data_IF_922264691092
#
_entry.id   IF_922264691092
#
_cell.length_a   1.000
_cell.length_b   1.000
_cell.length_c   1.000
_cell.angle_alpha   90.00
_cell.angle_beta   90.00
_cell.angle_gamma   90.00
#
_symmetry.space_group_name_H-M   'P 1'
#
loop_
_entity.id
_entity.type
_entity.pdbx_description
1 polymer ?
#
# COMPACT_ATOMS: atom_id res chain seq x y z
N UNK A 1 16.08 12.17 14.36
CA UNK A 1 17.20 11.09 13.50
C UNK A 1 15.92 11.26 12.28
N UNK A 2 16.26 12.03 11.77
CA UNK A 2 15.77 12.36 10.03
C UNK A 2 15.90 10.48 9.41
N UNK A 3 14.85 9.68 9.53
CA UNK A 3 15.15 7.96 8.77
C UNK A 3 16.36 8.30 7.56
N UNK A 4 17.30 7.59 7.42
CA UNK A 4 17.58 7.27 5.38
C UNK A 4 17.14 6.71 4.69
N UNK A 5 15.56 6.00 5.53
CA UNK A 5 15.13 5.31 4.73
C UNK A 5 14.10 5.44 4.14
N UNK A 6 13.30 4.59 3.56
CA UNK A 6 11.94 4.74 3.02
C UNK A 6 11.10 4.17 4.18
N UNK A 7 9.56 4.57 4.18
CA UNK A 7 8.66 5.00 5.32
C UNK A 7 7.61 4.57 4.45
N UNK A 8 7.15 2.94 4.12
CA UNK A 8 6.34 2.35 3.29
C UNK A 8 4.88 2.06 4.54
N UNK A 9 3.83 2.05 3.99
CA UNK A 9 2.31 1.81 3.88
C UNK A 9 1.47 0.94 3.24
N UNK A 10 1.26 -0.08 3.70
CA UNK A 10 0.58 -1.42 2.62
C UNK A 10 -0.67 -1.89 3.52
N UNK A 11 -1.38 -2.65 3.20
CA UNK A 11 -2.34 -3.27 3.56
C UNK A 11 -3.54 -2.81 2.62
N UNK A 12 -4.86 -3.16 2.67
CA UNK A 12 -6.31 -3.26 1.62
C UNK A 12 -6.21 -1.86 1.43
N UNK A 13 -7.12 -1.96 0.65
CA UNK A 13 -8.28 -0.56 -0.32
C UNK A 13 -8.89 0.02 0.68
N UNK A 14 -9.10 1.68 0.98
CA UNK A 14 -9.34 2.11 1.61
C UNK A 14 -9.29 2.30 3.00
N UNK A 15 -7.91 1.71 3.69
CA UNK A 15 -7.47 1.64 5.05
C UNK A 15 -7.07 3.16 5.48
N UNK A 16 -6.64 3.81 4.37
CA UNK A 16 -6.36 5.55 5.10
C UNK A 16 -4.56 5.44 4.27
N UNK A 17 -4.06 4.70 3.58
CA UNK A 17 -3.13 5.23 3.88
C UNK A 17 -2.05 6.13 2.82
N UNK A 18 -2.85 6.44 1.71
CA UNK A 18 -2.63 7.63 0.92
C UNK A 18 -2.79 8.78 1.89
N UNK A 19 -3.90 8.93 2.67
CA UNK A 19 -4.00 10.27 3.15
C UNK A 19 -3.16 9.97 4.62
N UNK A 20 -2.85 8.95 4.83
CA UNK A 20 -2.06 8.54 6.04
C UNK A 20 -0.36 9.41 5.60
N UNK A 21 -0.27 8.33 4.74
CA UNK A 21 0.98 8.79 3.75
C UNK A 21 1.38 10.11 3.81
N UNK A 22 0.67 11.24 3.47
CA UNK A 22 0.55 12.78 3.20
C UNK A 22 0.57 13.64 3.86
N UNK A 23 0.27 12.98 5.20
CA UNK A 23 0.39 13.87 6.62
C UNK A 23 1.53 13.25 7.28
N UNK A 24 1.91 12.13 7.60
CA UNK A 24 3.68 11.20 7.74
C UNK A 24 4.61 12.51 6.57
N UNK A 25 4.44 12.14 5.53
CA UNK A 25 5.48 12.91 4.47
C UNK A 25 5.63 14.41 4.84
N UNK A 26 4.85 15.02 5.15
CA UNK A 26 4.68 16.67 5.66
C UNK A 26 5.50 16.55 7.09
N UNK A 27 5.07 16.07 8.06
CA UNK A 27 5.53 15.90 9.37
C UNK A 27 6.74 16.16 9.22
N UNK A 28 7.61 14.54 8.35
CA UNK A 28 8.98 14.25 8.36
C UNK A 28 9.44 14.99 7.12
N UNK A 29 8.87 15.72 6.85
CA UNK A 29 9.55 16.94 5.55
C UNK A 29 10.07 15.86 4.53
N UNK A 30 9.62 14.77 4.13
CA UNK A 30 9.94 13.83 2.99
C UNK A 30 9.02 14.03 2.17
N UNK A 31 9.43 13.87 0.99
CA UNK A 31 8.39 13.02 -0.27
C UNK A 31 6.83 11.83 -0.01
N UNK A 32 6.39 12.43 -0.53
CA UNK A 32 4.76 11.06 -0.36
C UNK A 32 4.81 10.67 -1.98
N UNK A 33 4.74 9.70 -2.08
CA UNK A 33 4.44 8.64 -2.82
C UNK A 33 3.30 8.15 -2.62
N UNK A 34 2.46 8.37 -3.82
CA UNK A 34 1.27 7.30 -4.40
C UNK A 34 1.47 6.20 -5.02
N UNK A 35 1.90 4.76 -4.88
CA UNK A 35 2.26 4.11 -5.89
C UNK A 35 1.61 3.62 -7.07
N UNK A 36 0.16 4.01 -6.54
CA UNK A 36 -1.05 3.74 -7.82
C UNK A 36 -1.04 4.58 -8.79
N UNK A 37 -0.63 6.38 -8.33
CA UNK A 37 -0.22 7.31 -8.98
C UNK A 37 0.96 7.42 -9.98
N UNK A 38 1.99 7.02 -9.24
CA UNK A 38 2.91 7.03 -10.59
C UNK A 38 3.49 5.86 -11.17
N UNK A 39 2.48 4.60 -11.04
CA UNK A 39 3.40 3.31 -11.50
C UNK A 39 2.84 3.27 -13.09
N UNK A 40 2.21 3.82 -13.81
CA UNK A 40 2.21 3.99 -14.93
C UNK A 40 3.76 3.82 -16.01
N UNK A 41 3.79 4.44 -15.99
CA UNK A 41 5.38 4.64 -16.98
C UNK A 41 6.09 3.12 -16.17
N UNK A 42 6.49 2.59 -15.19
CA UNK A 42 6.97 1.22 -14.53
C UNK A 42 6.18 -0.08 -15.27
N UNK A 43 4.81 0.15 -15.23
CA UNK A 43 3.98 -1.61 -15.65
C UNK A 43 3.93 -1.13 -17.32
N UNK A 44 4.56 0.13 -18.42
CA UNK A 44 4.74 0.04 -19.99
C UNK A 44 6.29 -0.30 -19.93
N UNK A 45 6.84 -0.52 -19.14
CA UNK A 45 8.94 -1.25 -19.09
C UNK A 45 8.39 -2.34 -19.31
N UNK A 46 7.57 -3.10 -18.60
CA UNK A 46 6.93 -4.68 -19.01
C UNK A 46 6.31 -4.92 -19.69
N UNK A 47 5.37 -4.37 -20.89
CA UNK A 47 4.79 -4.70 -21.83
C UNK A 47 3.20 -4.27 -21.19
N UNK A 48 2.99 -4.03 -19.91
CA UNK A 48 1.61 -3.52 -19.35
C UNK A 48 1.02 -2.06 -19.25
N UNK A 49 -0.46 -1.62 -19.60
CA UNK A 49 -0.85 -0.59 -18.97
C UNK A 49 -2.55 -0.98 -18.53
N UNK A 50 -2.68 0.34 -17.99
CA UNK A 50 -3.97 -0.04 -17.71
C UNK A 50 -4.92 -0.27 -18.54
N UNK A 51 -4.98 0.94 -19.71
CA UNK A 51 -5.52 0.15 -20.97
C UNK A 51 -5.52 -1.33 -21.26
N UNK A 52 -4.05 -1.69 -21.48
CA UNK A 52 -4.03 -3.35 -21.50
C UNK A 52 -5.28 -3.85 -20.48
N UNK A 53 -4.64 -3.49 -18.90
CA UNK A 53 -5.65 -4.36 -18.19
C UNK A 53 -7.08 -4.06 -18.45
N UNK A 54 -7.58 -2.91 -18.48
CA UNK A 54 -8.95 -3.26 -18.73
C UNK A 54 -9.59 -4.30 -19.96
N UNK A 55 -9.04 -4.20 -21.04
CA UNK A 55 -9.68 -4.85 -22.18
C UNK A 55 -8.89 -6.60 -21.74
N UNK A 56 -7.72 -6.40 -20.63
CA UNK A 56 -7.26 -7.92 -20.03
C UNK A 56 -8.77 -8.61 -19.52
N UNK A 57 -8.84 -7.70 -18.68
CA UNK A 57 -10.42 -7.72 -18.16
C UNK A 57 -11.56 -8.32 -18.62
N UNK A 58 -12.06 -7.47 -19.23
CA UNK A 58 -13.25 -8.11 -20.50
C UNK A 58 -13.01 -9.25 -20.94
N UNK A 59 -11.63 -10.14 -21.39
CA UNK A 59 -11.32 -11.34 -21.86
C UNK A 59 -11.36 -12.11 -20.81
N UNK A 60 -10.92 -12.01 -19.83
CA UNK A 60 -10.58 -13.19 -18.87
C UNK A 60 -11.04 -13.29 -17.79
N UNK A 61 -11.93 -11.85 -17.12
CA UNK A 61 -12.29 -11.35 -15.82
C UNK A 61 -11.36 -11.02 -15.05
N UNK A 62 -12.11 -10.58 -13.97
CA UNK A 62 -10.95 -9.74 -12.79
C UNK A 62 -10.07 -10.09 -11.86
N UNK A 63 -10.68 -11.51 -11.71
CA UNK A 63 -9.51 -12.63 -10.75
C UNK A 63 -8.60 -12.98 -11.68
N UNK A 64 -8.79 -13.32 -12.86
CA UNK A 64 -7.57 -13.91 -14.06
C UNK A 64 -6.50 -12.34 -14.45
N UNK A 65 -7.51 -11.52 -14.32
CA UNK A 65 -6.69 -10.50 -15.36
C UNK A 65 -5.59 -9.98 -14.00
N UNK A 66 -6.12 -9.87 -12.76
CA UNK A 66 -5.38 -9.30 -11.48
C UNK A 66 -3.80 -10.04 -11.28
N UNK A 67 -4.43 -11.46 -11.70
CA UNK A 67 -2.99 -12.30 -11.79
C UNK A 67 -2.30 -11.94 -12.62
N UNK A 68 -2.58 -12.02 -14.06
CA UNK A 68 -1.48 -11.86 -14.61
C UNK A 68 -1.08 -10.42 -14.42
N UNK A 69 -1.47 -9.24 -14.25
CA UNK A 69 -0.87 -8.31 -13.96
C UNK A 69 0.05 -7.96 -12.19
N UNK A 70 0.02 -9.11 -12.08
CA UNK A 70 1.44 -9.11 -10.92
C UNK A 70 2.20 -9.08 -11.30
N UNK A 71 2.87 -9.64 -12.35
CA UNK A 71 4.10 -9.02 -13.10
C UNK A 71 4.63 -7.36 -13.31
N UNK A 72 3.81 -6.66 -13.42
CA UNK A 72 3.87 -5.24 -13.95
C UNK A 72 3.68 -4.79 -12.34
N UNK A 73 2.95 -5.16 -11.29
CA UNK A 73 3.01 -4.42 -10.04
C UNK A 73 4.20 -4.81 -8.90
N UNK A 74 4.90 -6.03 -8.97
CA UNK A 74 6.19 -6.29 -8.62
C UNK A 74 6.96 -5.84 -9.19
N UNK A 75 7.21 -5.41 -10.89
CA UNK A 75 8.13 -4.09 -11.33
C UNK A 75 8.05 -3.08 -10.99
N UNK A 76 6.86 -2.26 -10.86
CA UNK A 76 6.61 -1.65 -9.87
C UNK A 76 7.21 -0.85 -8.77
N UNK A 77 6.67 -2.00 -8.02
CA UNK A 77 7.38 -1.91 -6.64
C UNK A 77 8.62 -1.54 -6.58
N UNK A 78 9.47 -2.64 -7.54
CA UNK A 78 11.28 -2.71 -7.81
C UNK A 78 11.81 -1.31 -8.02
N UNK A 79 10.81 -0.69 -9.11
CA UNK A 79 10.83 0.58 -9.49
C UNK A 79 11.12 1.96 -8.68
N UNK A 80 10.07 1.92 -7.81
CA UNK A 80 9.58 2.54 -7.03
C UNK A 80 10.74 2.94 -6.30
N UNK A 81 11.52 1.42 -5.54
CA UNK A 81 12.12 1.77 -4.38
C UNK A 81 13.40 2.63 -5.02
N UNK A 82 13.91 1.91 -5.95
CA UNK A 82 14.99 2.50 -6.67
C UNK A 82 14.90 3.77 -6.69
N UNK A 83 13.76 4.35 -7.34
CA UNK A 83 13.64 6.08 -8.00
C UNK A 83 13.38 7.06 -6.61
N UNK A 84 13.04 6.51 -6.05
CA UNK A 84 12.10 7.40 -4.41
C UNK A 84 12.75 6.64 -3.14
N UNK A 85 14.38 6.84 -3.10
CA UNK A 85 15.07 6.96 -1.72
C UNK A 85 14.94 7.36 -0.69
N UNK A 86 14.14 7.63 0.63
CA UNK A 86 13.75 8.32 1.55
C UNK A 86 12.16 9.19 1.33
N UNK A 87 11.58 8.32 0.91
CA UNK A 87 10.00 9.20 0.92
C UNK A 87 8.86 8.02 1.67
N UNK A 88 7.88 8.70 1.92
CA UNK A 88 7.19 7.76 2.25
C UNK A 88 5.85 7.74 1.16
N UNK A 89 5.97 6.13 0.99
CA UNK A 89 5.35 5.55 -0.11
C UNK A 89 4.13 4.94 0.44
N UNK A 90 2.86 4.90 -0.05
CA UNK A 90 1.30 4.18 -0.08
C UNK A 90 1.49 3.44 -1.37
N UNK A 91 1.26 1.87 -0.94
CA UNK A 91 1.36 0.88 -1.88
C UNK A 91 -0.14 0.98 -2.32
N UNK A 92 -0.43 0.79 -3.46
CA UNK A 92 -1.91 0.27 -3.59
C UNK A 92 -2.30 -1.40 -3.01
N UNK A 93 -3.03 -1.82 -2.76
CA UNK A 93 -3.48 -3.12 -1.99
C UNK A 93 -2.63 -4.42 -2.75
N UNK A 94 -2.96 -3.99 -3.58
CA UNK A 94 -2.40 -5.54 -5.00
C UNK A 94 -0.79 -5.02 -5.08
N UNK A 95 -0.33 -4.16 -4.73
CA UNK A 95 1.32 -3.94 -4.43
C UNK A 95 1.92 -4.65 -3.93
N UNK A 96 1.25 -4.95 -2.60
CA UNK A 96 1.83 -5.97 -1.31
C UNK A 96 1.35 -7.34 -1.36
N UNK A 97 0.17 -8.08 -2.41
CA UNK A 97 -0.61 -9.18 -2.59
C UNK A 97 -0.17 -10.01 -3.67
N UNK A 98 0.31 -11.18 -3.41
CA UNK A 98 0.56 -12.10 -4.82
C UNK A 98 0.30 -13.88 -4.69
N UNK A 99 0.29 -13.98 -5.75
CA UNK A 99 -0.04 -15.79 -5.67
C UNK A 99 1.52 -16.41 -6.12
N UNK A 100 1.99 -15.28 -7.35
CA UNK A 100 3.14 -16.20 -7.99
C UNK A 100 4.40 -15.62 -6.89
N UNK A 101 4.85 -17.15 -6.32
CA UNK A 101 6.03 -16.95 -5.35
C UNK A 101 7.16 -16.05 -5.59
N UNK A 102 7.40 -16.09 -7.05
CA UNK A 102 8.75 -15.65 -7.51
C UNK A 102 8.68 -14.08 -7.38
N UNK A 103 7.41 -13.47 -7.96
CA UNK A 103 6.55 -11.97 -7.63
C UNK A 103 6.93 -11.63 -6.23
N UNK A 104 6.53 -12.31 -5.31
CA UNK A 104 6.17 -12.26 -4.24
C UNK A 104 7.91 -12.09 -3.52
N UNK A 105 9.22 -12.72 -3.74
CA UNK A 105 10.30 -12.89 -3.59
C UNK A 105 11.02 -11.63 -3.85
N UNK A 106 10.77 -11.20 -5.03
CA UNK A 106 11.27 -9.76 -5.89
C UNK A 106 10.77 -8.51 -4.63
N UNK A 107 9.34 -8.82 -4.21
CA UNK A 107 9.15 -7.42 -3.77
C UNK A 107 9.50 -7.44 -2.20
N UNK A 108 9.62 -9.00 -1.54
CA UNK A 108 10.69 -9.01 -0.67
C UNK A 108 11.82 -8.38 -0.08
N UNK A 109 12.57 -8.74 -1.75
CA UNK A 109 13.85 -8.47 -1.61
C UNK A 109 14.17 -6.78 -2.05
N UNK A 110 13.01 -6.14 -2.31
CA UNK A 110 13.08 -4.83 -2.51
C UNK A 110 12.75 -3.87 -1.64
N UNK A 111 11.98 -4.92 -0.72
CA UNK A 111 11.83 -4.03 0.96
C UNK A 111 12.96 -4.31 1.91
N UNK A 112 13.61 -5.06 1.90
CA UNK A 112 14.72 -6.09 2.48
C UNK A 112 15.50 -4.88 3.86
N UNK A 113 15.88 -3.57 2.94
CA UNK A 113 16.30 -2.36 3.29
C UNK A 113 15.82 -1.68 4.24
N UNK A 114 13.86 -2.27 4.30
CA UNK A 114 13.33 -0.67 4.53
C UNK A 114 13.13 -1.19 6.04
N UNK A 115 13.17 -0.03 6.42
CA UNK A 115 12.73 -0.13 8.23
C UNK A 115 11.74 -0.26 8.48
N UNK A 116 10.75 0.57 8.22
CA UNK A 116 9.78 0.59 8.39
C UNK A 116 8.64 0.65 7.19
N UNK A 117 7.80 -0.79 7.44
CA UNK A 117 6.93 -0.92 6.72
C UNK A 117 5.93 -1.45 7.23
N UNK A 118 4.56 -0.58 7.28
CA UNK A 118 3.63 -0.28 8.36
C UNK A 118 2.20 -1.17 7.36
N UNK A 119 1.85 -1.99 8.31
CA UNK A 119 1.00 -2.37 8.04
C UNK A 119 -0.76 -1.31 8.54
N UNK A 120 -1.37 -0.85 7.02
CA UNK A 120 -2.43 0.27 8.21
C UNK A 120 -3.84 -0.74 7.69
N UNK A 121 -4.93 -0.83 8.82
CA UNK A 121 -6.16 -1.59 9.11
C UNK A 121 -7.05 -0.70 10.38
N UNK A 122 -8.39 -1.25 9.87
CA UNK A 122 -8.92 -0.28 10.91
C UNK A 122 -8.54 -0.60 12.23
N UNK A 123 -8.93 -1.95 12.84
CA UNK A 123 -8.62 -2.54 13.52
C UNK A 123 -8.32 -4.22 14.64
N UNK A 124 -8.11 -4.80 14.84
CA UNK A 124 -7.29 -5.79 15.23
C UNK A 124 -9.10 -7.19 14.95
N UNK A 125 -9.72 -6.90 14.96
CA UNK A 125 -10.86 -7.72 14.86
C UNK A 125 -11.13 -7.54 13.30
N UNK A 126 -10.77 -8.75 12.71
CA UNK A 126 -10.90 -8.73 11.17
C UNK A 126 -12.35 -8.56 10.97
N UNK A 127 -13.23 -9.02 11.78
CA UNK A 127 -15.24 -9.10 10.75
C UNK A 127 -15.37 -6.83 10.68
N UNK A 128 -14.41 -6.75 11.88
CA UNK A 128 -15.07 -4.90 12.02
C UNK A 128 -14.35 -4.96 10.57
N UNK A 129 -12.77 -4.95 10.94
CA UNK A 129 -12.30 -4.58 10.25
C UNK A 129 -12.90 -4.63 8.74
N UNK A 130 -12.88 -5.53 8.07
CA UNK A 130 -13.83 -5.73 6.49
C UNK A 130 -14.63 -5.29 6.33
N UNK A 131 -15.94 -4.92 7.76
CA UNK A 131 -16.88 -3.76 7.38
C UNK A 131 -16.31 -2.73 7.13
N UNK A 132 -16.01 -2.32 8.13
CA UNK A 132 -15.22 -0.60 7.83
C UNK A 132 -14.43 -0.50 6.69
N UNK A 133 -13.81 -1.28 6.03
CA UNK A 133 -13.10 -0.88 4.79
C UNK A 133 -14.06 -1.03 3.86
N UNK A 134 -15.24 -2.06 4.18
CA UNK A 134 -16.08 -2.29 3.17
C UNK A 134 -17.21 -1.04 2.76
N UNK A 135 -17.45 -0.24 3.92
CA UNK A 135 -17.85 0.69 4.01
C UNK A 135 -17.40 2.28 3.08
N UNK A 136 -16.01 2.24 3.69
CA UNK A 136 -15.15 3.48 3.14
C UNK A 136 -14.86 3.32 2.07
N UNK A 137 -14.79 2.13 1.20
CA UNK A 137 -14.50 1.67 0.11
C UNK A 137 -15.56 1.74 -0.80
N UNK A 138 -17.03 1.97 -0.78
CA UNK A 138 -18.25 1.94 -1.07
C UNK A 138 -18.48 3.59 -1.19
N UNK A 139 -18.08 4.46 -0.08
CA UNK A 139 -18.18 5.69 0.06
C UNK A 139 -17.32 6.12 -0.98
N UNK A 140 -15.99 5.85 -0.87
CA UNK A 140 -14.80 6.74 -1.70
C UNK A 140 -15.07 6.31 -2.99
N UNK A 141 -15.01 5.22 -3.41
CA UNK A 141 -14.38 4.41 -4.85
C UNK A 141 -15.60 3.45 -5.46
N UNK A 142 -17.03 3.94 -4.68
CA UNK A 142 -17.91 3.58 -5.30
C UNK A 142 -17.73 1.80 -5.50
N UNK A 143 -17.06 1.02 -5.11
CA UNK A 143 -16.74 -0.07 -5.06
C UNK A 143 -16.78 -0.95 -3.51
N UNK A 144 -17.43 -2.42 -3.52
CA UNK A 144 -17.32 -3.45 -2.24
C UNK A 144 -16.25 -4.30 -2.48
N UNK A 145 -15.47 -4.23 -4.24
CA UNK A 145 -14.26 -4.99 -4.19
C UNK A 145 -14.48 -6.54 -4.41
N UNK A 146 -15.92 -6.80 -4.20
CA UNK A 146 -16.69 -8.12 -4.70
C UNK A 146 -16.55 -8.64 -6.58
N UNK A 147 -15.60 -9.54 -6.80
CA UNK A 147 -15.91 -9.73 -8.06
C UNK A 147 -15.93 -11.26 -8.57
N UNK A 148 -16.82 -11.72 -9.46
CA UNK A 148 -16.84 -12.81 -9.61
C UNK A 148 -16.78 -13.90 -8.46
N UNK A 149 -17.56 -13.91 -7.23
CA UNK A 149 -17.28 -14.10 -6.45
C UNK A 149 -16.18 -14.45 -5.70
N UNK A 150 -15.37 -13.32 -5.53
CA UNK A 150 -13.86 -12.74 -5.00
C UNK A 150 -13.95 -11.65 -4.53
N UNK A 151 -13.72 -11.62 -3.04
CA UNK A 151 -13.56 -11.07 -2.14
C UNK A 151 -11.90 -10.50 -1.98
N UNK A 152 -11.87 -9.52 -2.85
CA UNK A 152 -10.40 -8.52 -2.57
C UNK A 152 -10.20 -7.91 -1.42
N UNK A 153 -11.31 -7.18 -0.88
CA UNK A 153 -11.03 -6.48 0.39
C UNK A 153 -10.73 -7.99 1.32
N UNK A 154 -11.19 -8.59 1.46
CA UNK A 154 -10.78 -10.21 2.18
C UNK A 154 -9.33 -10.97 2.31
N UNK A 155 -9.06 -11.02 0.61
CA UNK A 155 -7.82 -10.93 0.28
C UNK A 155 -6.89 -10.31 0.78
N UNK A 156 -6.63 -8.66 0.97
CA UNK A 156 -5.69 -8.08 0.99
C UNK A 156 -5.71 -7.74 2.57
N UNK A 157 -6.71 -8.62 3.32
CA UNK A 157 -6.84 -8.28 4.62
C UNK A 157 -6.06 -9.08 5.57
N UNK A 158 -5.99 -10.40 4.93
CA UNK A 158 -6.08 -11.72 5.33
C UNK A 158 -4.73 -11.66 4.53
N UNK A 159 -4.29 -11.68 3.95
CA UNK A 159 -2.57 -11.98 2.99
C UNK A 159 -1.46 -12.09 3.84
N UNK A 160 -1.20 -13.52 4.18
CA UNK A 160 0.19 -13.52 5.07
C UNK A 160 1.25 -13.29 4.09
N UNK A 161 1.32 -12.81 3.03
CA UNK A 161 2.58 -12.64 2.53
C UNK A 161 2.32 -11.02 2.74
N UNK A 162 1.76 -10.25 2.86
CA UNK A 162 1.62 -8.54 2.96
C UNK A 162 1.39 -8.48 4.87
N UNK A 163 0.95 -9.68 5.60
CA UNK A 163 1.40 -8.97 7.05
C UNK A 163 3.13 -9.46 6.77
N UNK A 164 3.48 -10.63 6.46
CA UNK A 164 4.97 -10.89 6.69
C UNK A 164 5.94 -9.86 6.63
N UNK A 165 5.85 -9.29 5.09
CA UNK A 165 6.73 -7.81 4.96
C UNK A 165 6.32 -6.67 5.82
N UNK A 166 5.31 -6.71 7.07
CA UNK A 166 5.08 -5.38 7.80
C UNK A 166 5.93 -5.62 8.75
N UNK A 167 6.67 -4.64 9.36
CA UNK A 167 7.63 -4.86 10.63
C UNK A 167 6.90 -3.86 11.76
N UNK A 168 5.29 -3.49 11.60
CA UNK A 168 4.33 -2.76 12.36
C UNK A 168 2.74 -2.64 11.50
N UNK A 169 2.17 -3.13 13.23
CA UNK A 169 0.58 -2.68 12.03
C UNK A 169 0.15 -1.60 12.74
N UNK A 170 -0.26 -1.08 12.55
CA UNK A 170 -0.97 0.35 12.95
C UNK A 170 -2.34 0.24 12.31
N UNK A 171 -3.24 0.17 13.81
CA UNK A 171 -5.03 -0.06 13.59
C UNK A 171 -5.31 1.74 13.59
N UNK A 172 -6.33 2.04 13.20
CA UNK A 172 -6.75 3.43 12.81
C UNK A 172 -8.40 3.82 12.97
N UNK A 173 -9.10 2.33 13.91
CA UNK A 173 -10.52 3.21 14.50
C UNK A 173 -10.71 3.58 15.55
N UNK A 174 -11.20 4.99 15.39
CA UNK A 174 -11.96 5.55 16.34
C UNK A 174 -10.74 6.72 16.60
N UNK A 175 -9.97 7.01 15.78
CA UNK A 175 -8.49 7.61 15.54
C UNK A 175 -8.99 8.83 13.79
N UNK A 176 -8.49 10.14 14.29
CA UNK A 176 -8.27 10.93 13.25
C UNK A 176 -7.11 11.07 12.24
N UNK A 177 -6.87 11.12 11.28
CA UNK A 177 -5.68 10.62 10.49
C UNK A 177 -4.78 11.18 11.17
N UNK A 178 -4.87 12.16 11.79
CA UNK A 178 -3.28 13.19 12.59
C UNK A 178 -3.34 12.19 13.60
N UNK A 179 -4.29 12.25 14.43
CA UNK A 179 -4.18 10.89 15.96
C UNK A 179 -2.90 9.68 15.82
N UNK A 180 -3.74 8.97 13.79
CA UNK A 180 -2.97 7.93 14.08
C UNK A 180 -1.50 8.24 13.23
N UNK A 181 -1.59 9.48 12.48
CA UNK A 181 -0.14 10.10 12.18
C UNK A 181 1.42 10.02 13.24
N UNK A 182 0.80 10.81 14.08
CA UNK A 182 1.30 11.28 15.72
C UNK A 182 1.73 10.09 16.48
N UNK A 183 0.65 9.06 16.60
CA UNK A 183 0.82 7.86 17.43
C UNK A 183 2.09 7.24 16.59
N UNK A 184 2.03 6.83 15.57
CA UNK A 184 2.99 6.14 14.48
C UNK A 184 4.05 6.41 14.97
N UNK A 185 4.36 8.11 14.51
CA UNK A 185 5.83 8.57 14.26
C UNK A 185 6.23 8.30 16.01
N UNK A 186 5.73 8.56 17.11
CA UNK A 186 6.08 7.83 18.60
C UNK A 186 6.39 6.40 18.52
N UNK A 187 5.76 5.64 18.13
CA UNK A 187 6.21 4.45 17.92
C UNK A 187 7.43 4.05 17.29
N UNK A 188 7.40 4.76 16.06
CA UNK A 188 8.43 4.03 15.29
C UNK A 188 9.87 5.14 16.06
N UNK A 189 9.61 5.88 16.67
CA UNK A 189 10.41 7.01 17.50
C UNK A 189 11.40 7.96 16.34
N UNK A 190 10.34 8.51 15.04
CA UNK A 190 10.47 8.95 13.89
C UNK A 190 10.48 10.32 14.92
N UNK A 191 11.09 11.54 15.02
CA UNK A 191 10.68 12.89 15.09
C UNK A 191 10.50 13.80 14.27
N UNK A 192 9.09 14.54 14.35
CA UNK A 192 8.56 15.93 13.14
C UNK A 192 9.56 16.52 12.72
N UNK A 193 10.35 17.37 11.70
CA UNK A 193 11.25 17.77 11.28
C UNK A 193 10.53 19.38 11.93
N UNK A 194 10.84 20.47 12.90
CA UNK A 194 10.44 21.55 13.12
C UNK A 194 10.53 22.69 12.34
N UNK A 195 9.74 23.22 11.61
CA UNK A 195 10.03 24.40 10.91
C UNK A 195 10.97 25.39 10.94
N UNK A 196 12.18 25.54 12.10
CA UNK A 196 12.87 25.93 12.65
C UNK A 196 14.35 25.64 12.55
N UNK A 197 14.45 24.79 11.93
CA UNK A 197 16.15 23.78 11.79
C UNK A 197 16.61 24.82 10.25
N UNK A 198 16.30 25.39 9.77
CA UNK A 198 16.28 25.93 8.25
C UNK A 198 17.25 27.53 8.95
#
# INVERSE_FOLDING_TARGET
MTSDTNLILIGPAASGKSTLGAILANELQMQFVDLDEVSTPYYEEVGWSITRLVEHIEKVGRVAAERDWEIARAHAVSRAMADFPKAVIAFGAGHASYCEAQLAQQVAQALKSVEHVVFVEPCSDRTTSLQILRERSIASKNTDWIRESHDFLAQWLDDPFTRMLATTTLYTEGESPQQSAQRLLAELHLAPVSPTDF
#
